data_IF_527794281986
#
_entry.id   IF_527794281986
#
_cell.length_a   1.000
_cell.length_b   1.000
_cell.length_c   1.000
_cell.angle_alpha   90.00
_cell.angle_beta   90.00
_cell.angle_gamma   90.00
#
_symmetry.space_group_name_H-M   'P 1'
#
loop_
_entity.id
_entity.type
_entity.pdbx_description
1 polymer ?
#
# COMPACT_ATOMS: atom_id res chain seq x y z
N UNK A 1 -7.09 -9.53 19.86
CA UNK A 1 -6.29 -8.65 19.01
C UNK A 1 -5.40 -7.92 19.63
N UNK A 2 -3.71 -7.78 19.12
CA UNK A 2 -3.10 -7.33 20.12
C UNK A 2 -3.43 -5.56 19.86
N UNK A 3 -2.73 -5.22 21.60
CA UNK A 3 -2.22 -3.99 22.03
C UNK A 3 -2.77 -3.44 20.38
N UNK A 4 -3.51 -2.15 20.18
CA UNK A 4 -3.57 -1.11 19.15
C UNK A 4 -2.37 0.09 19.46
N UNK A 5 -1.73 0.76 18.33
CA UNK A 5 -0.85 1.92 18.19
C UNK A 5 -0.98 3.13 19.38
N UNK A 6 0.10 3.32 19.72
CA UNK A 6 -0.12 3.90 20.85
C UNK A 6 -0.69 5.62 20.83
N UNK A 7 -0.71 6.02 19.38
CA UNK A 7 -0.85 7.14 19.27
C UNK A 7 -0.91 8.33 19.30
N UNK A 8 0.70 8.61 19.84
CA UNK A 8 1.52 9.52 20.66
C UNK A 8 3.13 9.20 19.85
N UNK A 9 3.12 7.91 19.86
CA UNK A 9 4.62 8.37 19.05
C UNK A 9 4.74 8.93 17.51
N UNK A 10 6.10 9.15 17.06
CA UNK A 10 6.02 9.76 15.85
C UNK A 10 5.53 8.97 15.01
N UNK A 11 5.92 7.65 15.03
CA UNK A 11 5.34 6.53 14.23
C UNK A 11 3.99 6.59 14.05
N UNK A 12 2.86 6.74 14.91
CA UNK A 12 1.59 6.67 15.24
C UNK A 12 1.00 8.21 14.26
N UNK A 13 1.81 9.18 14.88
CA UNK A 13 1.38 10.46 14.08
C UNK A 13 1.75 10.72 13.40
N UNK A 14 2.89 10.71 12.41
CA UNK A 14 3.05 10.68 11.13
C UNK A 14 2.00 9.48 10.51
N UNK A 15 2.20 8.60 10.94
CA UNK A 15 0.95 7.41 9.96
C UNK A 15 -0.71 8.31 10.10
N UNK A 16 -1.07 8.70 11.23
CA UNK A 16 -2.23 8.98 11.46
C UNK A 16 -2.68 10.24 10.38
N UNK A 17 -1.44 11.59 10.17
CA UNK A 17 -1.30 12.71 9.07
C UNK A 17 -1.23 11.97 7.99
N UNK A 18 -0.77 10.83 7.33
CA UNK A 18 -0.26 10.33 6.29
C UNK A 18 0.78 11.25 5.67
N UNK A 19 2.09 11.46 6.52
CA UNK A 19 2.89 11.55 6.22
C UNK A 19 4.20 10.12 6.73
N UNK A 20 3.70 9.27 7.05
CA UNK A 20 4.84 8.08 7.24
C UNK A 20 5.69 7.75 6.74
N UNK A 21 6.87 7.85 6.26
CA UNK A 21 7.54 7.55 4.98
C UNK A 21 7.02 5.64 4.92
N UNK A 22 7.06 4.69 5.44
CA UNK A 22 6.52 3.59 5.21
C UNK A 22 5.15 3.39 5.15
N UNK A 23 4.56 4.44 4.98
CA UNK A 23 2.81 3.94 4.96
C UNK A 23 2.38 4.75 3.71
N UNK A 24 2.16 3.95 2.64
CA UNK A 24 1.78 4.98 1.91
C UNK A 24 0.52 4.39 1.26
N UNK A 25 -0.58 5.10 0.80
CA UNK A 25 -2.04 5.04 0.81
C UNK A 25 -2.45 5.58 -0.68
N UNK A 26 -2.81 4.72 -1.75
CA UNK A 26 -2.65 4.92 -3.32
C UNK A 26 -4.46 5.28 -3.26
N UNK A 27 -4.82 6.37 -3.38
CA UNK A 27 -6.23 6.92 -4.42
C UNK A 27 -6.13 7.34 -5.49
N UNK A 28 -7.17 7.18 -6.24
CA UNK A 28 -7.55 7.50 -7.85
C UNK A 28 -9.05 8.13 -7.92
N UNK A 29 -8.43 9.51 -8.25
CA UNK A 29 -9.90 10.68 -8.78
C UNK A 29 -10.18 9.49 -10.30
N UNK A 30 -9.46 8.98 -11.02
CA UNK A 30 -9.93 8.73 -11.86
C UNK A 30 -10.84 7.39 -11.94
N UNK A 31 -11.34 7.12 -13.30
CA UNK A 31 -12.26 5.92 -13.24
C UNK A 31 -11.50 4.00 -13.70
N UNK A 32 -10.28 4.33 -13.42
CA UNK A 32 -9.44 3.27 -13.25
C UNK A 32 -7.63 3.69 -13.03
N UNK A 33 -7.13 2.32 -12.15
CA UNK A 33 -5.78 2.53 -12.38
C UNK A 33 -5.33 1.69 -13.43
N UNK A 34 -4.44 2.43 -13.91
CA UNK A 34 -3.69 1.33 -15.03
C UNK A 34 -2.51 0.77 -14.83
N UNK A 35 -2.03 -0.04 -16.10
CA UNK A 35 -0.38 -1.22 -15.86
C UNK A 35 0.49 0.27 -15.54
N UNK A 36 0.87 1.32 -15.87
CA UNK A 36 1.63 1.98 -15.50
C UNK A 36 1.64 2.19 -14.43
N UNK A 37 1.25 3.03 -13.98
CA UNK A 37 1.39 3.11 -12.66
C UNK A 37 1.15 1.89 -11.62
N UNK A 38 0.43 0.72 -11.66
CA UNK A 38 0.55 -0.29 -10.62
C UNK A 38 2.12 -1.06 -10.88
N UNK A 39 2.79 -0.69 -12.08
CA UNK A 39 4.10 -1.35 -12.43
C UNK A 39 4.85 -0.48 -11.43
N UNK A 40 4.66 1.09 -11.08
CA UNK A 40 5.37 1.95 -10.40
C UNK A 40 5.53 1.46 -8.71
N UNK A 41 3.79 1.07 -8.38
CA UNK A 41 3.72 0.64 -7.16
C UNK A 41 4.32 -0.79 -6.70
N UNK A 42 4.41 -1.81 -7.81
CA UNK A 42 4.76 -3.03 -7.41
C UNK A 42 6.88 -2.57 -7.41
N UNK A 43 7.35 -1.97 -8.12
CA UNK A 43 8.39 -1.49 -7.97
C UNK A 43 8.86 -1.24 -6.53
N UNK A 44 8.02 0.24 -6.14
CA UNK A 44 8.32 0.90 -4.59
C UNK A 44 8.00 -0.37 -3.87
N UNK A 45 6.90 -1.38 -3.70
CA UNK A 45 6.62 -2.11 -2.71
C UNK A 45 8.11 -3.61 -2.87
N UNK A 46 8.77 -3.48 -3.64
CA UNK A 46 9.80 -4.36 -3.31
C UNK A 46 11.17 -3.67 -2.42
N UNK A 47 10.97 -1.97 -1.97
CA UNK A 47 12.29 -1.70 -1.15
C UNK A 47 11.95 -1.89 0.22
N UNK A 48 12.70 -1.65 0.99
CA UNK A 48 12.64 -2.10 2.36
C UNK A 48 12.06 -0.75 2.85
N UNK A 49 11.38 -0.97 4.03
CA UNK A 49 11.06 -0.07 4.81
C UNK A 49 12.38 0.58 4.86
N UNK A 50 12.02 2.45 5.26
CA UNK A 50 12.99 3.50 5.85
C UNK A 50 13.44 3.48 7.11
N UNK A 51 11.93 3.24 8.16
CA UNK A 51 12.29 3.70 9.40
C UNK A 51 11.63 2.59 10.30
N UNK A 52 10.73 1.93 9.83
CA UNK A 52 9.89 0.92 10.48
C UNK A 52 10.57 -0.30 10.67
N UNK A 53 9.16 -1.73 10.88
CA UNK A 53 9.55 -2.79 10.65
C UNK A 53 8.99 -3.46 9.39
N UNK A 54 7.82 -2.42 9.15
CA UNK A 54 6.94 -2.92 7.90
C UNK A 54 6.44 -1.80 7.10
N UNK A 55 6.23 -1.87 5.60
CA UNK A 55 6.35 -0.84 4.73
C UNK A 55 4.90 -1.79 4.46
N UNK A 56 3.75 -0.76 4.67
CA UNK A 56 2.13 -0.78 4.70
C UNK A 56 1.74 0.12 3.40
N UNK A 57 1.14 -0.65 2.06
CA UNK A 57 0.91 0.18 0.97
C UNK A 57 -1.00 -0.17 1.09
N UNK A 58 -1.31 0.68 1.03
CA UNK A 58 -3.07 0.73 1.19
C UNK A 58 -3.47 1.04 -0.16
N UNK A 59 -4.19 0.49 -0.91
CA UNK A 59 -4.92 0.62 -2.31
C UNK A 59 -6.02 0.65 -1.90
N UNK A 60 -6.87 2.07 -1.82
CA UNK A 60 -8.22 1.89 -1.41
C UNK A 60 -9.46 1.57 -2.48
N UNK A 61 -9.03 2.09 -4.06
CA UNK A 61 -9.65 1.96 -4.97
C UNK A 61 -9.46 0.54 -5.40
N UNK A 62 -9.19 -0.51 -5.21
CA UNK A 62 -8.65 -1.84 -5.76
C UNK A 62 -9.44 -1.89 -6.80
N UNK A 63 -10.34 -2.10 -6.63
CA UNK A 63 -11.76 -2.47 -7.72
C UNK A 63 -11.39 -1.21 -9.15
N UNK A 64 -10.87 -0.64 -9.19
CA UNK A 64 -10.86 0.60 -10.21
C UNK A 64 -9.48 0.40 -11.17
N UNK A 65 -8.81 -1.25 -10.32
CA UNK A 65 -7.88 -1.96 -11.26
C UNK A 65 -8.53 -2.64 -12.91
N UNK A 66 -7.64 -1.58 -13.68
CA UNK A 66 -7.81 -2.61 -15.36
C UNK A 66 -7.48 -3.71 -15.05
N UNK A 67 -7.72 -4.80 -16.15
CA UNK A 67 -7.55 -6.53 -15.87
C UNK A 67 -6.32 -6.47 -15.70
N UNK A 68 -5.55 -5.92 -16.58
CA UNK A 68 -4.14 -5.76 -16.97
C UNK A 68 -3.10 -5.01 -15.71
N UNK A 69 -3.57 -3.94 -14.91
CA UNK A 69 -3.06 -3.84 -13.36
C UNK A 69 -3.05 -5.30 -13.01
N UNK A 70 -4.62 -5.11 -12.44
CA UNK A 70 -4.40 -6.39 -11.58
C UNK A 70 -3.51 -7.84 -11.82
N UNK A 71 -3.26 -7.97 -13.31
CA UNK A 71 -2.29 -8.79 -13.55
C UNK A 71 -0.97 -8.72 -13.23
N UNK A 72 -0.63 -7.17 -13.14
CA UNK A 72 0.65 -7.17 -12.49
C UNK A 72 0.82 -6.66 -11.17
N UNK A 73 -0.53 -6.51 -10.28
CA UNK A 73 -0.51 -6.56 -8.68
C UNK A 73 -0.61 -8.14 -8.44
N UNK A 74 -0.67 -8.55 -8.96
CA UNK A 74 -0.94 -10.43 -8.85
C UNK A 74 0.94 -10.93 -7.89
N UNK A 75 1.60 -10.81 -8.67
CA UNK A 75 2.74 -11.23 -8.44
C UNK A 75 3.41 -10.66 -7.17
N UNK A 76 2.94 -9.91 -7.13
CA UNK A 76 3.24 -8.53 -6.16
C UNK A 76 2.60 -9.29 -4.96
N UNK A 77 1.62 -9.62 -4.80
CA UNK A 77 0.69 -9.71 -3.29
C UNK A 77 0.70 -11.42 -3.07
N UNK A 78 1.21 -12.29 -4.45
CA UNK A 78 1.27 -13.87 -4.53
C UNK A 78 2.68 -13.98 -3.64
N UNK A 79 3.93 -13.25 -4.13
CA UNK A 79 5.17 -13.32 -3.37
C UNK A 79 5.75 -11.71 -3.16
N UNK A 80 5.38 -11.35 -1.65
CA UNK A 80 5.54 -10.27 -1.36
C UNK A 80 6.75 -10.31 -0.96
N UNK A 81 7.26 -9.11 -1.45
CA UNK A 81 8.70 -8.73 -0.43
C UNK A 81 8.93 -8.90 1.05
N UNK A 82 10.00 -9.14 1.53
CA UNK A 82 9.97 -9.54 2.83
C UNK A 82 9.25 -7.77 3.40
N UNK A 83 8.78 -7.92 4.60
CA UNK A 83 8.09 -6.97 5.54
C UNK A 83 7.47 -5.72 4.71
N UNK A 84 6.66 -6.71 3.52
CA UNK A 84 5.59 -5.70 2.68
C UNK A 84 4.61 -6.23 3.04
N UNK A 85 3.61 -5.52 3.77
CA UNK A 85 2.01 -5.39 3.98
C UNK A 85 1.16 -4.87 2.72
N UNK A 86 0.31 -5.69 1.48
CA UNK A 86 -0.76 -4.46 0.84
C UNK A 86 -1.93 -4.72 2.12
N UNK A 87 -2.68 -3.62 1.27
CA UNK A 87 -4.15 -4.05 2.20
C UNK A 87 -4.46 -3.27 0.80
N UNK A 88 -5.78 -4.17 0.49
CA UNK A 88 -6.32 -3.81 -0.99
C UNK A 88 -7.84 -3.90 -0.20
N UNK A 89 -8.35 -2.48 -0.57
CA UNK A 89 -9.64 -2.15 -0.39
C UNK A 89 -10.75 -2.13 -1.74
N UNK A 90 -12.23 -2.79 -1.34
CA UNK A 90 -13.17 -2.57 -3.00
C UNK A 90 -14.20 -2.03 -1.74
N UNK A 91 -15.38 -1.48 -3.01
CA UNK A 91 -16.43 -1.45 -2.43
C UNK A 91 -17.25 -3.12 -2.15
N UNK A 92 -18.16 -2.98 -0.76
CA UNK A 92 -18.71 -4.05 -0.49
C UNK A 92 -20.00 -4.46 -0.91
#
# INVERSE_FOLDING_TARGET
>A
GGAPGCGFCDGCHTSLIGTHADVQIIRTDLLSIGVKETRDLVRRAQLSPAVGRWQVIVMEDADRLTEGAGNVLLKAVEEPAPRTVWMLCAPS
#
